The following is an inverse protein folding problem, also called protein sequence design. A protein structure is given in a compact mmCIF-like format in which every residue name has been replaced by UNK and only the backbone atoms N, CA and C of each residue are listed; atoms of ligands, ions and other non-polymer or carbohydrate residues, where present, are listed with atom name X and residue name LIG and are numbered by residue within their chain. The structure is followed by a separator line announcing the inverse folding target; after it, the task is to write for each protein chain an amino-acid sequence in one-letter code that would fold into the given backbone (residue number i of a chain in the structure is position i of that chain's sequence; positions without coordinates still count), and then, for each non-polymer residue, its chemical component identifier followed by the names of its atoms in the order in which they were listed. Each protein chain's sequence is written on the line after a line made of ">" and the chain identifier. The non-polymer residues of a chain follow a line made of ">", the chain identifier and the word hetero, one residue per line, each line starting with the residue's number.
data_IF_381932849190
#
_entry.id   IF_381932849190
#
_cell.length_a   1.000
_cell.length_b   1.000
_cell.length_c   1.000
_cell.angle_alpha   90.00
_cell.angle_beta   90.00
_cell.angle_gamma   90.00
#
_symmetry.space_group_name_H-M   'P 1'
#
loop_
_entity.id
_entity.type
_entity.pdbx_description
1 polymer ?
#
# COMPACT_ATOMS: atom_id res chain seq x y z
N UNK A 1 21.96 5.67 71.09
CA UNK A 1 21.54 5.63 70.01
C UNK A 1 22.27 5.07 68.94
N UNK A 2 22.28 3.82 68.50
CA UNK A 2 23.09 2.98 68.17
C UNK A 2 22.94 3.78 66.49
N UNK A 3 24.51 3.79 65.75
CA UNK A 3 24.84 4.60 64.71
C UNK A 3 24.29 2.79 63.68
N UNK A 4 22.85 2.70 62.92
CA UNK A 4 22.54 1.88 62.14
C UNK A 4 23.42 1.99 60.66
N UNK A 5 24.25 1.52 59.96
CA UNK A 5 25.46 0.77 59.12
C UNK A 5 24.42 1.65 58.18
N UNK A 6 24.20 2.10 57.22
CA UNK A 6 23.92 2.72 55.40
C UNK A 6 24.54 1.33 55.07
N UNK A 7 23.42 0.07 54.29
CA UNK A 7 23.88 -1.15 53.45
C UNK A 7 24.13 -0.22 52.25
N UNK A 8 25.25 -0.19 51.72
CA UNK A 8 25.67 0.30 50.49
C UNK A 8 25.34 -0.94 49.49
N UNK A 9 24.68 -0.97 48.80
CA UNK A 9 23.95 -1.85 47.34
C UNK A 9 25.06 -1.25 46.40
N UNK A 10 26.22 -2.33 46.34
CA UNK A 10 26.93 -2.17 45.28
C UNK A 10 26.48 -2.51 43.99
N UNK A 11 26.59 -1.33 42.85
CA UNK A 11 26.53 -1.30 41.68
C UNK A 11 26.17 0.08 40.77
N UNK A 12 26.88 0.65 40.83
CA UNK A 12 26.67 2.34 40.49
C UNK A 12 25.49 2.24 39.31
N UNK A 13 24.40 1.74 38.46
CA UNK A 13 23.27 1.65 37.51
C UNK A 13 24.34 2.92 36.77
N UNK A 14 25.09 3.34 35.46
CA UNK A 14 25.58 4.14 35.30
C UNK A 14 24.30 4.70 33.99
N UNK A 15 24.10 5.71 33.25
CA UNK A 15 23.03 6.59 32.86
C UNK A 15 23.38 5.59 31.20
N UNK A 16 22.14 5.06 30.82
CA UNK A 16 22.11 3.92 29.38
C UNK A 16 23.00 4.73 28.34
N UNK A 17 22.86 5.96 28.20
CA UNK A 17 23.95 7.14 27.14
C UNK A 17 25.38 7.10 27.60
N UNK A 18 25.57 6.69 28.73
CA UNK A 18 27.32 6.82 29.06
C UNK A 18 27.63 8.08 29.46
N UNK A 19 26.62 8.77 29.89
CA UNK A 19 26.84 10.16 29.75
C UNK A 19 27.91 10.66 31.00
N UNK A 20 28.44 9.22 32.11
CA UNK A 20 28.88 9.48 32.88
C UNK A 20 28.13 10.00 34.36
N UNK A 21 27.53 10.09 34.30
CA UNK A 21 26.20 10.14 35.42
C UNK A 21 25.70 8.81 35.80
N UNK A 22 24.66 8.69 37.03
CA UNK A 22 23.92 7.84 37.37
C UNK A 22 22.31 7.53 36.85
N UNK A 23 22.36 6.47 36.40
CA UNK A 23 20.86 6.40 35.46
C UNK A 23 20.02 5.99 36.82
N UNK A 24 18.50 6.15 37.01
CA UNK A 24 17.47 5.86 37.39
C UNK A 24 16.26 4.66 37.02
N UNK A 25 16.65 3.43 38.26
CA UNK A 25 15.55 2.40 37.34
C UNK A 25 14.07 2.99 37.11
N UNK A 26 13.99 3.66 37.99
CA UNK A 26 12.63 4.54 37.74
C UNK A 26 12.09 5.10 35.84
N UNK A 27 13.57 5.69 35.52
CA UNK A 27 13.31 6.16 34.56
C UNK A 27 14.35 5.74 33.28
N UNK A 28 14.33 4.07 33.47
CA UNK A 28 14.48 2.79 32.50
C UNK A 28 16.44 3.70 31.93
N UNK A 29 16.96 3.45 33.62
CA UNK A 29 18.50 3.59 34.08
C UNK A 29 18.60 4.93 33.12
N UNK A 30 17.59 6.22 32.35
CA UNK A 30 18.56 7.41 32.25
C UNK A 30 18.80 8.14 33.66
N UNK A 31 19.83 9.01 33.01
CA UNK A 31 19.66 10.30 34.25
C UNK A 31 18.38 11.04 33.91
N UNK A 32 18.74 12.16 34.44
CA UNK A 32 17.61 13.25 35.08
C UNK A 32 17.48 13.98 33.84
N UNK A 33 18.59 14.03 33.12
CA UNK A 33 19.02 15.01 31.83
C UNK A 33 18.66 14.15 30.66
N UNK A 34 18.91 13.32 30.61
CA UNK A 34 18.80 11.94 29.33
C UNK A 34 17.60 12.21 29.10
N UNK A 35 17.16 11.62 30.15
CA UNK A 35 15.29 11.29 30.29
C UNK A 35 14.37 12.43 29.77
N UNK A 36 15.21 14.25 30.50
CA UNK A 36 14.34 14.67 29.85
C UNK A 36 14.66 15.13 28.40
N UNK A 37 15.69 15.39 28.04
CA UNK A 37 15.81 15.26 26.52
C UNK A 37 15.41 14.09 25.67
N UNK A 38 15.62 13.16 26.20
CA UNK A 38 14.41 11.63 25.74
C UNK A 38 12.88 12.27 25.43
N UNK A 39 12.39 12.70 26.62
CA UNK A 39 10.86 12.98 26.74
C UNK A 39 10.48 14.39 25.37
N UNK A 40 11.87 15.25 26.19
CA UNK A 40 11.45 16.27 24.78
C UNK A 40 11.49 16.31 23.27
N UNK A 41 12.79 15.04 22.68
CA UNK A 41 12.72 14.48 20.92
C UNK A 41 11.58 13.68 21.18
N UNK A 42 10.81 12.64 21.60
CA UNK A 42 9.71 12.42 21.54
C UNK A 42 8.65 13.47 21.84
N UNK A 43 8.23 13.87 22.29
CA UNK A 43 7.36 15.18 22.42
C UNK A 43 7.44 15.73 21.09
N UNK A 44 8.35 16.20 20.65
CA UNK A 44 8.47 16.70 19.28
C UNK A 44 8.30 16.03 17.97
N UNK A 45 8.81 14.77 18.35
CA UNK A 45 8.66 13.67 17.18
C UNK A 45 7.20 13.80 17.06
N UNK A 46 6.22 13.32 18.19
CA UNK A 46 4.51 13.30 18.11
C UNK A 46 4.26 14.53 17.67
N UNK A 47 4.44 15.92 17.99
CA UNK A 47 4.35 16.79 17.16
C UNK A 47 4.54 17.04 15.67
N UNK A 48 5.39 16.49 15.34
CA UNK A 48 5.70 16.21 13.67
C UNK A 48 4.54 15.72 13.16
N UNK A 49 4.63 14.39 14.05
CA UNK A 49 3.60 13.44 13.38
C UNK A 49 2.34 13.53 12.68
N UNK A 50 1.99 14.11 14.47
CA UNK A 50 0.44 14.85 14.15
C UNK A 50 0.39 16.11 13.37
N UNK A 51 1.74 17.02 13.20
CA UNK A 51 1.50 18.21 12.50
C UNK A 51 1.67 17.41 10.57
N UNK A 52 2.32 16.69 10.22
CA UNK A 52 2.13 15.57 9.31
C UNK A 52 0.92 14.92 8.63
N UNK A 53 0.52 14.19 9.87
CA UNK A 53 -0.91 13.70 9.78
C UNK A 53 -1.90 14.76 9.57
N UNK A 54 -2.16 16.38 9.77
CA UNK A 54 -2.95 17.09 10.00
C UNK A 54 -2.85 17.42 8.29
N UNK A 55 -1.60 17.78 8.02
CA UNK A 55 -1.36 18.29 6.78
C UNK A 55 -1.90 17.43 5.66
N UNK A 56 -1.78 16.42 5.89
CA UNK A 56 -2.17 15.22 4.89
C UNK A 56 -3.45 15.64 4.89
N UNK A 57 -4.26 15.71 6.30
CA UNK A 57 -5.71 15.77 6.29
C UNK A 57 -6.48 16.32 6.09
N UNK A 58 -5.44 17.51 5.86
CA UNK A 58 -6.04 19.19 5.03
C UNK A 58 -6.16 19.14 3.66
N UNK A 59 -4.68 18.61 2.99
CA UNK A 59 -4.73 18.22 1.65
C UNK A 59 -5.58 17.60 1.33
N UNK A 60 -6.07 16.54 1.63
CA UNK A 60 -7.04 15.42 1.46
C UNK A 60 -8.49 16.07 1.27
N UNK A 61 -8.84 17.07 2.60
CA UNK A 61 -9.79 17.97 2.46
C UNK A 61 -10.18 18.67 1.47
N UNK A 62 -8.72 19.47 0.90
CA UNK A 62 -8.51 20.28 -0.51
C UNK A 62 -9.11 19.57 -1.27
N UNK A 63 -8.48 18.04 -1.44
CA UNK A 63 -8.63 17.46 -2.87
C UNK A 63 -9.94 16.92 -3.16
N UNK A 64 -10.70 16.49 -1.69
CA UNK A 64 -11.72 15.76 -1.74
C UNK A 64 -13.00 17.51 -1.90
N UNK A 65 -12.99 18.46 -1.43
CA UNK A 65 -13.63 19.74 -1.74
C UNK A 65 -13.54 19.75 -2.98
N UNK A 66 -12.57 20.05 -4.15
CA UNK A 66 -12.78 19.82 -5.56
C UNK A 66 -13.42 19.07 -6.01
N UNK A 67 -13.12 17.41 -5.69
CA UNK A 67 -13.54 16.45 -6.03
C UNK A 67 -15.05 16.67 -6.27
N UNK A 68 -15.86 16.96 -4.74
CA UNK A 68 -17.25 17.11 -4.20
C UNK A 68 -17.46 18.33 -5.17
N UNK A 69 -17.12 19.34 -5.76
CA UNK A 69 -17.57 20.54 -7.34
C UNK A 69 -17.60 19.67 -7.95
N UNK A 70 -16.83 19.05 -8.42
CA UNK A 70 -17.15 17.94 -9.76
C UNK A 70 -18.16 16.91 -9.65
N UNK A 71 -18.00 16.27 -8.66
CA UNK A 71 -19.35 15.04 -8.15
C UNK A 71 -20.81 15.94 -7.95
N UNK A 72 -20.54 16.42 -7.10
CA UNK A 72 -21.99 17.44 -6.80
C UNK A 72 -22.97 18.02 -7.81
N UNK A 73 -22.51 18.07 -9.29
CA UNK A 73 -23.23 18.18 -10.38
C UNK A 73 -23.50 17.04 -11.16
N UNK A 74 -23.23 15.68 -10.74
CA UNK A 74 -23.33 14.90 -11.56
C UNK A 74 -24.34 14.05 -11.75
N UNK A 75 -25.85 14.08 -11.77
CA UNK A 75 -26.67 13.57 -11.82
C UNK A 75 -26.75 13.35 -14.25
N UNK A 76 -26.43 14.89 -14.56
CA UNK A 76 -26.20 14.69 -15.93
C UNK A 76 -24.55 14.44 -16.49
N UNK A 77 -23.28 14.12 -16.03
CA UNK A 77 -21.69 14.03 -15.85
C UNK A 77 -21.64 12.71 -16.89
N UNK A 78 -22.64 11.59 -16.31
CA UNK A 78 -22.35 10.44 -17.31
C UNK A 78 -22.56 10.54 -18.83
N UNK A 79 -23.97 11.09 -19.14
CA UNK A 79 -24.12 11.56 -20.71
C UNK A 79 -23.70 12.50 -21.01
N UNK A 80 -22.68 13.31 -20.00
CA UNK A 80 -22.17 14.57 -21.07
C UNK A 80 -20.27 13.88 -21.17
N UNK A 81 -19.75 12.93 -20.40
CA UNK A 81 -18.76 12.34 -20.59
C UNK A 81 -18.79 11.37 -22.03
N UNK A 82 -19.95 10.16 -21.50
CA UNK A 82 -20.14 9.69 -22.84
C UNK A 82 -20.79 10.32 -24.08
N UNK A 83 -21.26 11.62 -23.94
CA UNK A 83 -21.77 12.72 -25.37
C UNK A 83 -20.29 13.14 -26.20
N UNK A 84 -19.26 13.10 -25.50
CA UNK A 84 -17.62 13.34 -25.89
C UNK A 84 -17.29 12.61 -27.13
N UNK A 85 -17.78 10.97 -27.29
CA UNK A 85 -18.05 10.73 -28.43
C UNK A 85 -18.44 11.41 -29.72
N UNK A 86 -18.93 12.38 -29.55
CA UNK A 86 -19.43 12.93 -30.83
C UNK A 86 -19.20 13.90 -31.11
N UNK A 87 -18.24 14.87 -30.99
CA UNK A 87 -17.39 15.94 -31.03
C UNK A 87 -15.77 15.16 -31.81
N UNK A 88 -15.91 14.55 -32.97
CA UNK A 88 -14.32 14.39 -33.27
C UNK A 88 -13.43 15.10 -33.31
N UNK A 89 -13.84 16.51 -33.17
CA UNK A 89 -12.61 17.86 -33.23
C UNK A 89 -12.97 18.95 -32.38
N UNK A 90 -13.73 18.92 -31.60
CA UNK A 90 -13.72 19.42 -30.20
C UNK A 90 -13.63 19.16 -29.11
N UNK A 91 -12.41 19.46 -28.72
CA UNK A 91 -11.70 19.09 -27.09
C UNK A 91 -12.53 19.94 -25.70
N UNK A 92 -13.62 19.07 -25.52
CA UNK A 92 -14.57 20.29 -24.26
C UNK A 92 -13.88 20.26 -23.21
N UNK A 93 -13.34 21.48 -22.78
CA UNK A 93 -12.68 21.44 -21.61
C UNK A 93 -12.64 20.88 -20.08
N UNK A 94 -13.23 19.87 -20.15
CA UNK A 94 -13.67 19.17 -18.52
C UNK A 94 -13.10 17.64 -18.73
N UNK A 95 -11.73 17.34 -19.04
CA UNK A 95 -11.42 15.26 -19.37
C UNK A 95 -10.46 15.91 -18.54
N UNK A 96 -10.60 15.09 -17.48
CA UNK A 96 -9.07 14.62 -16.83
C UNK A 96 -7.91 14.39 -17.58
N UNK A 97 -6.67 15.27 -17.01
CA UNK A 97 -5.28 15.17 -18.12
C UNK A 97 -4.53 13.87 -17.86
N UNK A 98 -5.25 13.37 -16.89
CA UNK A 98 -4.37 11.44 -16.63
C UNK A 98 -5.51 10.50 -17.98
N UNK A 99 -6.91 11.14 -18.30
CA UNK A 99 -7.56 10.17 -19.25
C UNK A 99 -6.89 10.68 -20.69
N UNK A 100 -6.69 11.90 -20.47
CA UNK A 100 -6.13 11.99 -22.09
C UNK A 100 -4.84 11.58 -22.05
N UNK A 101 -3.85 11.48 -21.17
CA UNK A 101 -2.57 10.63 -21.33
C UNK A 101 -2.76 9.15 -21.49
N UNK A 102 -4.08 8.41 -20.60
CA UNK A 102 -3.90 7.60 -21.22
C UNK A 102 -4.72 7.02 -22.38
N UNK A 103 -5.43 8.05 -23.37
CA UNK A 103 -5.38 7.58 -24.11
C UNK A 103 -4.89 7.93 -25.07
N UNK A 104 -3.93 8.92 -25.23
CA UNK A 104 -2.64 9.05 -25.88
C UNK A 104 -1.50 7.64 -25.80
N UNK A 105 -1.38 7.03 -24.75
CA UNK A 105 -0.64 5.97 -24.55
C UNK A 105 -1.28 4.85 -25.20
N UNK A 106 -2.14 4.72 -24.96
CA UNK A 106 -3.09 3.43 -25.63
C UNK A 106 -3.14 3.67 -27.36
N UNK A 107 -3.65 4.41 -28.08
CA UNK A 107 -3.61 4.70 -29.01
C UNK A 107 -1.88 4.85 -29.51
N UNK A 108 -0.74 5.06 -28.73
CA UNK A 108 0.44 4.28 -28.69
C UNK A 108 0.41 2.86 -29.39
N UNK A 109 0.22 2.01 -28.34
CA UNK A 109 0.07 0.66 -28.55
C UNK A 109 -0.79 0.61 -29.58
N UNK A 110 -1.52 1.00 -29.69
CA UNK A 110 -2.74 0.09 -30.67
C UNK A 110 -1.81 0.80 -31.79
N UNK A 111 -1.32 1.46 -32.51
CA UNK A 111 -0.12 1.84 -33.65
C UNK A 111 0.21 0.93 -33.87
N UNK A 112 1.15 -0.02 -32.88
CA UNK A 112 2.07 -0.62 -33.12
C UNK A 112 1.59 -2.22 -33.68
N UNK A 113 0.07 -2.21 -33.79
CA UNK A 113 -0.82 -3.40 -34.14
C UNK A 113 -0.78 -2.58 -35.59
N UNK A 114 -1.34 -3.78 -36.71
CA UNK A 114 -2.28 -3.46 -37.74
C UNK A 114 -3.55 -3.04 -37.72
N UNK A 115 -3.65 -2.59 -38.70
CA UNK A 115 -5.07 -1.34 -38.83
C UNK A 115 -5.93 -2.08 -38.91
N UNK A 116 -5.93 -3.81 -38.89
CA UNK A 116 -7.43 -4.27 -38.69
C UNK A 116 -7.86 -4.54 -37.36
N UNK A 117 -6.76 -5.11 -36.27
CA UNK A 117 -6.37 -5.74 -35.06
C UNK A 117 -6.74 -4.36 -34.37
N UNK A 118 -6.13 -2.98 -34.78
CA UNK A 118 -6.69 -1.44 -33.89
C UNK A 118 -7.93 -1.19 -33.64
N UNK A 119 -8.45 -1.72 -35.32
CA UNK A 119 -9.51 -0.89 -35.40
C UNK A 119 -10.85 -1.76 -34.76
N UNK A 120 -10.89 -3.10 -34.75
CA UNK A 120 -11.25 -4.02 -34.30
C UNK A 120 -11.63 -3.40 -32.54
N UNK A 121 -10.30 -3.64 -31.45
CA UNK A 121 -10.16 -3.42 -29.91
C UNK A 121 -11.10 -1.98 -29.95
N UNK A 122 -10.41 -0.76 -31.26
CA UNK A 122 -11.80 0.23 -31.00
C UNK A 122 -12.98 0.32 -31.08
N UNK A 123 -13.63 -0.74 -32.38
CA UNK A 123 -14.65 -0.51 -32.64
C UNK A 123 -15.61 -1.58 -31.10
N UNK A 124 -15.01 -2.43 -30.50
CA UNK A 124 -15.32 -2.77 -29.68
C UNK A 124 -15.70 -2.17 -28.18
N UNK A 125 -14.58 -1.67 -27.88
CA UNK A 125 -14.19 -0.35 -27.13
C UNK A 125 -15.35 0.89 -27.07
N UNK A 126 -15.90 1.15 -28.19
CA UNK A 126 -16.49 2.73 -28.45
C UNK A 126 -18.09 1.90 -28.46
N UNK A 127 -18.59 0.34 -28.56
CA UNK A 127 -19.80 -0.28 -28.28
C UNK A 127 -19.82 -0.10 -26.69
N UNK A 128 -18.57 -1.05 -25.63
CA UNK A 128 -19.13 -0.93 -24.73
C UNK A 128 -19.47 0.17 -23.96
N UNK A 129 -18.60 1.53 -24.61
CA UNK A 129 -18.90 2.96 -24.06
C UNK A 129 -20.44 3.38 -24.25
N UNK A 130 -21.31 2.98 -25.81
CA UNK A 130 -22.65 3.19 -26.02
C UNK A 130 -23.20 2.37 -24.73
N UNK A 131 -22.88 1.35 -24.73
CA UNK A 131 -23.73 -0.10 -24.04
C UNK A 131 -23.86 0.37 -22.25
N UNK A 132 -23.20 0.95 -22.54
CA UNK A 132 -22.88 1.89 -20.83
C UNK A 132 -23.42 3.46 -20.94
N UNK A 133 -23.76 4.10 -21.56
CA UNK A 133 -24.59 5.08 -21.99
C UNK A 133 -26.10 4.81 -21.64
N UNK A 134 -26.42 3.98 -22.35
CA UNK A 134 -27.76 3.55 -22.22
C UNK A 134 -29.00 2.64 -21.10
N UNK A 135 -27.59 1.73 -20.38
CA UNK A 135 -27.93 1.51 -19.13
C UNK A 135 -27.52 2.81 -18.26
N UNK A 136 -28.68 3.06 -17.37
CA UNK A 136 -28.46 3.93 -16.42
C UNK A 136 -27.82 3.08 -14.78
N UNK A 137 -26.54 3.77 -15.23
CA UNK A 137 -25.35 3.56 -14.06
C UNK A 137 -25.49 3.46 -12.79
N UNK A 138 -26.37 3.34 -12.66
CA UNK A 138 -27.45 3.81 -10.59
C UNK A 138 -26.53 2.59 -9.84
N UNK A 139 -26.06 1.36 -10.28
CA UNK A 139 -26.09 0.19 -9.58
C UNK A 139 -24.25 0.16 -9.95
N UNK A 140 -23.40 0.08 -9.04
CA UNK A 140 -22.31 0.17 -9.21
C UNK A 140 -21.77 -1.43 -9.79
N UNK A 141 -22.18 -2.21 -9.20
CA UNK A 141 -21.79 -4.03 -9.26
C UNK A 141 -22.44 -4.10 -10.43
N UNK A 142 -23.64 -3.90 -11.33
CA UNK A 142 -23.96 -3.87 -12.72
C UNK A 142 -22.89 -3.41 -13.61
N UNK A 143 -22.37 -2.13 -13.27
CA UNK A 143 -21.37 -1.34 -13.89
C UNK A 143 -19.97 -2.47 -13.69
N UNK A 144 -19.52 -3.04 -12.76
CA UNK A 144 -18.34 -3.55 -12.72
C UNK A 144 -18.30 -4.37 -13.36
N UNK A 145 -19.80 -5.44 -13.03
CA UNK A 145 -19.71 -6.77 -13.57
C UNK A 145 -19.91 -6.70 -15.80
N UNK A 146 -20.79 -5.28 -16.20
CA UNK A 146 -20.32 -5.43 -17.61
C UNK A 146 -18.80 -4.67 -18.30
N UNK A 147 -18.05 -4.25 -17.34
CA UNK A 147 -16.64 -4.10 -17.85
C UNK A 147 -15.54 -5.50 -17.43
N UNK A 148 -15.86 -6.69 -16.74
CA UNK A 148 -15.30 -7.65 -16.24
C UNK A 148 -16.10 -8.45 -17.58
N UNK A 149 -16.90 -8.50 -17.53
CA UNK A 149 -17.21 -9.07 -19.09
C UNK A 149 -17.11 -8.48 -20.38
N UNK A 150 -16.41 -7.62 -20.63
CA UNK A 150 -15.79 -7.16 -21.60
C UNK A 150 -14.52 -7.44 -21.72
N UNK A 151 -14.02 -7.16 -20.40
CA UNK A 151 -12.62 -7.89 -20.30
C UNK A 151 -12.22 -9.56 -20.67
N UNK A 152 -13.03 -10.36 -20.64
CA UNK A 152 -13.48 -11.55 -20.66
C UNK A 152 -13.92 -11.79 -22.13
N UNK A 153 -15.04 -11.08 -22.57
CA UNK A 153 -15.06 -11.38 -24.05
C UNK A 153 -13.71 -11.09 -25.11
N UNK A 154 -13.01 -9.61 -24.21
CA UNK A 154 -11.81 -9.12 -25.27
C UNK A 154 -10.64 -10.23 -25.24
N UNK A 155 -10.39 -11.01 -23.77
CA UNK A 155 -9.74 -11.84 -23.85
C UNK A 155 -9.71 -13.24 -25.25
N UNK A 156 -11.01 -13.75 -24.85
CA UNK A 156 -11.61 -14.62 -25.55
C UNK A 156 -11.35 -14.70 -27.00
N UNK A 157 -11.74 -13.12 -27.18
CA UNK A 157 -12.26 -12.40 -28.83
C UNK A 157 -10.29 -12.50 -29.68
N UNK A 158 -9.69 -12.22 -28.66
CA UNK A 158 -8.09 -11.85 -29.08
C UNK A 158 -7.60 -12.98 -29.30
N UNK A 159 -8.02 -14.41 -28.84
CA UNK A 159 -7.38 -15.40 -28.65
C UNK A 159 -8.30 -16.43 -29.46
N UNK A 160 -9.27 -16.37 -30.18
CA UNK A 160 -10.13 -16.86 -31.02
C UNK A 160 -10.12 -16.64 -32.46
N UNK A 161 -10.38 -15.14 -32.49
CA UNK A 161 -10.33 -14.34 -33.65
C UNK A 161 -8.62 -14.54 -34.82
N UNK A 162 -8.97 -15.23 -35.86
CA UNK A 162 -8.14 -15.05 -36.86
C UNK A 162 -7.58 -13.65 -37.04
N UNK A 163 -7.82 -12.70 -36.89
CA UNK A 163 -7.27 -11.21 -36.69
C UNK A 163 -5.76 -11.14 -35.95
N UNK A 164 -5.86 -11.95 -35.01
CA UNK A 164 -4.66 -11.62 -34.00
C UNK A 164 -3.93 -13.15 -33.97
N UNK A 165 -3.90 -13.85 -34.99
CA UNK A 165 -3.25 -15.15 -34.94
C UNK A 165 -1.70 -15.09 -34.92
N UNK A 166 -1.47 -13.93 -35.81
CA UNK A 166 -0.34 -13.69 -36.10
C UNK A 166 0.63 -13.13 -34.87
N UNK A 167 -0.18 -13.21 -34.19
CA UNK A 167 0.77 -12.55 -32.45
C UNK A 167 0.99 -13.44 -31.51
N UNK A 168 2.17 -12.90 -30.96
CA UNK A 168 2.60 -13.68 -29.94
C UNK A 168 2.01 -13.87 -29.03
N UNK A 169 2.20 -14.64 -27.83
CA UNK A 169 1.54 -14.71 -26.72
C UNK A 169 1.59 -13.32 -25.20
N UNK A 170 2.70 -12.88 -25.90
CA UNK A 170 3.50 -11.85 -24.85
C UNK A 170 2.80 -10.45 -25.94
N UNK A 171 2.60 -10.23 -26.73
CA UNK A 171 1.87 -9.62 -27.62
C UNK A 171 0.22 -9.33 -27.01
N UNK A 172 -0.28 -10.39 -27.28
CA UNK A 172 -2.14 -10.80 -26.91
C UNK A 172 -2.00 -10.10 -25.58
N UNK A 173 -0.86 -10.68 -24.29
CA UNK A 173 -1.19 -10.12 -23.00
C UNK A 173 -1.01 -8.65 -22.49
N UNK A 174 -0.01 -8.32 -23.84
CA UNK A 174 0.49 -6.32 -23.54
C UNK A 174 -0.99 -6.11 -24.26
N UNK A 175 -1.37 -6.14 -25.21
CA UNK A 175 -2.64 -5.50 -25.34
C UNK A 175 -4.15 -5.93 -24.53
N UNK A 176 -4.21 -6.84 -23.60
CA UNK A 176 -5.08 -6.76 -22.78
C UNK A 176 -4.86 -5.86 -21.95
N UNK A 177 -3.35 -5.78 -21.40
CA UNK A 177 -3.13 -5.10 -20.04
C UNK A 177 -3.53 -3.45 -20.90
N UNK A 178 -2.99 -3.39 -21.96
CA UNK A 178 -3.17 -1.80 -22.36
C UNK A 178 -4.60 -1.30 -22.36
N UNK A 179 -5.59 -2.69 -22.34
CA UNK A 179 -7.42 -2.24 -22.84
C UNK A 179 -7.66 -2.31 -20.94
N UNK A 180 -7.08 -2.95 -20.42
CA UNK A 180 -7.52 -2.70 -18.66
C UNK A 180 -6.99 -1.54 -18.20
N UNK A 181 -6.08 -0.94 -18.71
CA UNK A 181 -5.08 0.16 -18.19
C UNK A 181 -5.87 1.52 -18.80
N UNK A 182 -6.40 1.90 -19.64
CA UNK A 182 -7.16 2.60 -20.93
C UNK A 182 -8.72 2.66 -20.02
N UNK A 183 -9.24 1.02 -19.99
CA UNK A 183 -10.42 1.56 -19.45
C UNK A 183 -10.38 2.45 -17.69
N UNK A 184 -9.90 1.42 -17.24
CA UNK A 184 -9.81 1.25 -15.37
C UNK A 184 -9.34 3.28 -15.32
N UNK A 185 -7.89 4.16 -15.80
CA UNK A 185 -8.37 5.11 -16.10
C UNK A 185 -9.02 5.87 -16.73
N UNK A 186 -9.97 5.24 -17.47
CA UNK A 186 -11.56 6.17 -17.95
C UNK A 186 -12.43 6.25 -17.06
N UNK A 187 -13.15 5.57 -16.31
CA UNK A 187 -13.70 5.03 -16.18
C UNK A 187 -13.29 5.51 -14.00
N UNK A 188 -12.55 5.94 -14.09
CA UNK A 188 -11.48 6.50 -12.37
C UNK A 188 -12.36 7.47 -12.06
N UNK A 189 -12.82 8.50 -12.70
CA UNK A 189 -13.64 9.78 -12.04
C UNK A 189 -15.27 9.20 -11.23
N UNK A 190 -15.55 8.09 -12.03
CA UNK A 190 -16.78 7.66 -11.60
C UNK A 190 -17.02 6.65 -10.79
N UNK A 191 -15.94 5.72 -11.32
CA UNK A 191 -15.80 4.15 -10.48
C UNK A 191 -15.22 4.34 -8.92
N UNK A 192 -14.30 5.48 -8.56
CA UNK A 192 -13.25 5.44 -7.35
C UNK A 192 -14.36 6.12 -6.47
N UNK A 193 -15.12 5.28 -5.21
CA UNK A 193 -15.52 6.75 -4.23
C UNK A 193 -16.84 6.40 -4.52
N UNK A 194 -17.81 6.32 -5.59
CA UNK A 194 -19.21 6.70 -6.46
C UNK A 194 -19.80 7.49 -4.90
N UNK A 195 -20.68 8.39 -5.24
CA UNK A 195 -21.21 8.89 -4.49
C UNK A 195 -23.03 8.10 -4.17
N UNK A 196 -22.80 6.80 -4.65
CA UNK A 196 -23.94 5.92 -4.26
C UNK A 196 -23.81 4.82 -3.67
N UNK A 197 -22.50 4.79 -2.91
CA UNK A 197 -22.15 4.13 -1.87
C UNK A 197 -21.49 4.32 -0.75
N UNK A 198 -21.64 3.34 0.46
CA UNK A 198 -20.73 4.21 1.63
C UNK A 198 -19.30 3.82 1.44
N UNK A 199 -18.75 3.30 0.41
CA UNK A 199 -16.78 3.35 0.49
C UNK A 199 -16.55 4.65 1.22
N UNK A 200 -16.76 5.84 1.25
CA UNK A 200 -16.21 7.40 1.75
C UNK A 200 -16.31 6.56 3.53
N UNK A 201 -17.70 6.82 3.80
CA UNK A 201 -17.85 6.75 5.32
C UNK A 201 -16.92 5.46 5.48
N UNK A 202 -17.13 4.08 5.25
CA UNK A 202 -16.34 3.19 5.43
C UNK A 202 -14.99 3.36 5.83
N UNK A 203 -14.25 4.32 4.85
CA UNK A 203 -12.88 4.81 4.75
C UNK A 203 -12.48 5.96 5.94
N UNK A 204 -13.57 6.87 6.17
CA UNK A 204 -13.41 7.43 7.57
C UNK A 204 -13.31 6.77 8.45
N UNK A 205 -13.99 5.46 8.99
CA UNK A 205 -14.11 4.83 9.96
C UNK A 205 -12.88 4.14 10.16
N UNK A 206 -12.59 3.47 9.24
CA UNK A 206 -11.27 3.08 8.90
C UNK A 206 -10.05 3.63 9.43
N UNK A 207 -9.64 5.10 9.08
CA UNK A 207 -9.00 5.85 9.17
C UNK A 207 -8.82 5.80 11.00
N UNK A 208 -9.73 6.34 11.16
CA UNK A 208 -10.50 6.73 12.46
C UNK A 208 -9.70 5.43 13.76
N UNK A 209 -10.33 4.15 12.96
CA UNK A 209 -10.05 2.90 13.93
C UNK A 209 -8.56 2.81 13.49
N UNK A 210 -7.64 3.10 12.47
CA UNK A 210 -6.24 2.87 12.44
C UNK A 210 -5.51 3.76 13.40
N UNK A 211 -6.02 5.04 13.66
CA UNK A 211 -5.81 6.27 14.10
C UNK A 211 -5.42 5.74 15.60
N UNK A 212 -6.89 5.47 16.08
CA UNK A 212 -6.99 4.60 17.79
C UNK A 212 -6.14 3.63 18.13
N UNK A 213 -5.40 3.16 17.07
CA UNK A 213 -4.60 1.77 17.44
C UNK A 213 -3.17 1.78 17.29
N UNK A 214 -2.92 3.79 17.28
CA UNK A 214 -1.10 3.73 17.03
C UNK A 214 -0.69 3.61 18.06
N UNK A 215 -0.98 2.92 19.08
CA UNK A 215 -0.40 2.50 19.97
C UNK A 215 0.24 1.03 20.18
N UNK A 216 -0.52 0.25 19.12
CA UNK A 216 0.32 -1.05 18.66
C UNK A 216 1.55 -1.39 18.27
N UNK A 217 1.78 -2.19 19.12
CA UNK A 217 3.50 -2.61 18.62
C UNK A 217 4.12 -3.42 17.64
N UNK A 218 4.77 -3.78 17.38
CA UNK A 218 5.13 -4.86 16.73
C UNK A 218 5.49 -6.30 17.47
N UNK A 219 5.30 -6.37 19.01
CA UNK A 219 5.58 -6.94 19.68
C UNK A 219 4.07 -7.54 19.86
N UNK A 220 3.13 -6.72 19.99
CA UNK A 220 1.80 -6.58 20.33
C UNK A 220 0.87 -7.89 19.03
N UNK A 221 1.61 -7.79 18.17
CA UNK A 221 0.99 -8.51 16.75
C UNK A 221 1.57 -10.01 17.00
N UNK A 222 2.72 -10.37 17.62
CA UNK A 222 4.22 -11.04 17.45
C UNK A 222 4.70 -10.98 15.67
N UNK A 223 5.01 -9.95 15.41
CA UNK A 223 5.40 -9.39 14.37
C UNK A 223 7.31 -9.68 14.27
N UNK A 224 7.61 -10.99 13.48
CA UNK A 224 9.32 -11.10 13.60
C UNK A 224 10.15 -9.55 12.93
N UNK A 225 9.76 -8.69 13.20
CA UNK A 225 10.17 -7.56 12.66
C UNK A 225 11.03 -6.56 13.72
N UNK A 226 12.26 -6.40 14.02
CA UNK A 226 12.93 -4.97 14.95
C UNK A 226 12.83 -3.88 14.02
N UNK A 227 12.10 -2.87 14.28
CA UNK A 227 11.95 -1.21 13.72
C UNK A 227 12.90 -0.69 14.11
N UNK A 228 14.07 -1.31 15.18
CA UNK A 228 15.06 -0.80 15.78
C UNK A 228 15.91 -0.76 14.81
N UNK A 229 16.30 -1.92 14.04
CA UNK A 229 17.29 -2.45 13.27
C UNK A 229 17.14 -1.19 11.77
N UNK A 230 18.31 -0.92 11.37
CA UNK A 230 18.48 0.77 10.43
C UNK A 230 18.11 -0.10 9.24
N UNK A 231 18.55 -1.22 8.82
CA UNK A 231 18.69 -2.45 7.74
C UNK A 231 17.28 -2.73 7.42
N UNK A 232 16.30 -3.09 8.62
CA UNK A 232 14.94 -3.21 8.23
C UNK A 232 14.10 -2.44 8.36
N UNK A 233 14.57 -1.23 9.02
CA UNK A 233 13.38 0.11 9.27
C UNK A 233 13.57 0.77 7.72
N UNK A 234 14.43 0.85 7.22
CA UNK A 234 14.63 1.12 5.55
C UNK A 234 13.03 0.32 4.77
N UNK A 235 13.45 -0.83 4.53
CA UNK A 235 12.14 -1.51 4.14
C UNK A 235 11.02 -1.25 4.19
N UNK A 236 10.64 -1.63 5.72
CA UNK A 236 9.41 -1.17 6.18
C UNK A 236 8.87 0.22 6.04
N UNK A 237 9.75 1.34 6.16
CA UNK A 237 9.61 2.40 5.42
C UNK A 237 9.07 2.66 4.35
N UNK A 238 10.21 1.84 3.36
CA UNK A 238 9.41 1.76 1.86
C UNK A 238 8.14 1.15 1.63
N UNK A 239 8.12 0.04 2.41
CA UNK A 239 6.72 -0.57 2.28
C UNK A 239 5.37 0.46 2.77
N UNK A 240 5.51 1.36 3.64
CA UNK A 240 4.84 1.69 4.17
C UNK A 240 4.63 2.98 2.82
N UNK A 241 5.66 3.67 2.24
CA UNK A 241 5.61 4.77 1.41
C UNK A 241 5.07 3.97 -0.18
N UNK A 242 5.33 2.63 -0.61
CA UNK A 242 4.17 1.95 -1.43
C UNK A 242 3.01 2.01 -1.15
N UNK A 243 2.52 1.58 -0.03
CA UNK A 243 1.06 1.29 0.78
C UNK A 243 0.57 3.00 0.27
N UNK A 244 0.94 4.18 0.72
CA UNK A 244 0.60 5.15 0.34
C UNK A 244 0.69 5.75 -0.65
N UNK A 245 1.70 5.43 -1.45
CA UNK A 245 1.27 6.31 -3.36
C UNK A 245 0.27 5.18 -4.21
N UNK A 246 -0.10 4.37 -3.40
CA UNK A 246 -1.65 3.06 -3.54
C UNK A 246 -2.55 4.42 -4.53
N UNK A 247 -2.63 4.97 -3.63
CA UNK A 247 -4.11 5.78 -3.83
C UNK A 247 -3.07 7.46 -5.31
N UNK A 248 -2.09 7.84 -5.35
CA UNK A 248 -1.39 8.71 -6.60
C UNK A 248 -1.50 8.15 -8.07
N UNK A 249 -1.63 6.60 -8.21
CA UNK A 249 -2.01 5.53 -9.02
C UNK A 249 -3.68 5.64 -9.27
N UNK A 250 -3.98 5.61 -10.68
CA UNK A 250 -5.42 5.83 -10.89
C UNK A 250 -5.76 4.22 -11.69
N UNK A 251 -4.37 3.30 -12.94
CA UNK A 251 -4.86 2.04 -13.20
C UNK A 251 -5.26 1.22 -12.26
N UNK A 252 -5.98 -0.30 -12.15
CA UNK A 252 -6.11 -1.02 -11.17
C UNK A 252 -4.74 -1.93 -11.19
N UNK A 253 -4.26 -2.07 -12.12
CA UNK A 253 -3.00 -2.99 -12.62
C UNK A 253 -1.79 -1.79 -11.87
N UNK A 254 -1.34 -0.79 -11.85
CA UNK A 254 -0.38 0.25 -10.85
C UNK A 254 -0.84 0.15 -9.86
N UNK A 255 -2.24 0.07 -9.12
CA UNK A 255 -2.33 0.13 -7.88
C UNK A 255 -2.07 -1.59 -7.20
N UNK A 256 -2.35 -2.44 -7.93
CA UNK A 256 -1.58 -3.70 -7.56
C UNK A 256 -0.59 -4.03 -7.59
N UNK A 257 0.18 -3.28 -8.72
CA UNK A 257 1.93 -3.51 -8.29
C UNK A 257 2.61 -2.75 -7.35
N UNK A 258 1.41 -1.37 -6.83
CA UNK A 258 2.36 -0.63 -5.28
C UNK A 258 1.86 -1.96 -4.52
N UNK A 259 1.15 -2.60 -4.25
CA UNK A 259 0.55 -3.45 -3.14
C UNK A 259 1.95 -4.77 -3.01
N UNK A 260 1.73 -5.30 -4.54
CA UNK A 260 3.02 -6.22 -4.69
C UNK A 260 4.54 -5.62 -3.89
N UNK A 261 4.38 -4.50 -4.38
CA UNK A 261 6.18 -3.83 -4.06
C UNK A 261 5.81 -3.29 -2.24
N UNK A 262 4.80 -3.23 -1.82
CA UNK A 262 4.82 -2.99 -0.52
C UNK A 262 5.29 -4.70 0.23
N UNK A 263 4.41 -5.68 -0.37
CA UNK A 263 4.86 -6.98 -0.09
C UNK A 263 6.28 -7.30 0.16
N UNK A 264 6.84 -7.20 -1.13
CA UNK A 264 7.95 -7.14 -1.93
C UNK A 264 9.57 -6.45 -0.51
N UNK A 265 8.96 -5.80 -0.02
CA UNK A 265 9.58 -4.63 1.06
C UNK A 265 9.96 -5.30 2.22
N UNK A 266 8.64 -5.66 2.73
CA UNK A 266 8.15 -6.32 3.97
C UNK A 266 8.65 -8.35 4.15
N UNK A 267 8.65 -9.15 2.76
CA UNK A 267 9.73 -10.19 2.30
C UNK A 267 11.14 -9.59 2.60
N UNK A 268 11.53 -8.69 2.20
CA UNK A 268 12.85 -8.00 2.20
C UNK A 268 13.30 -8.34 3.84
N UNK A 269 12.74 -7.67 4.49
CA UNK A 269 12.84 -6.87 5.97
C UNK A 269 13.18 -8.03 6.77
N UNK A 270 12.02 -9.24 6.45
CA UNK A 270 11.88 -10.58 6.82
C UNK A 270 12.97 -11.51 6.77
N UNK A 271 13.21 -11.66 5.40
CA UNK A 271 14.63 -12.17 5.23
C UNK A 271 15.81 -12.18 5.93
N UNK A 272 15.93 -10.47 6.67
CA UNK A 272 17.27 -10.01 7.52
C UNK A 272 17.02 -10.66 8.48
N UNK A 273 15.77 -11.02 9.38
CA UNK A 273 16.20 -11.93 10.83
C UNK A 273 16.84 -13.23 10.43
N UNK A 274 16.21 -13.49 9.51
CA UNK A 274 16.60 -15.01 8.87
C UNK A 274 18.57 -14.89 8.86
N UNK A 275 18.94 -14.39 8.31
CA UNK A 275 20.41 -13.85 8.48
C UNK A 275 20.77 -13.36 9.77
N UNK A 276 20.11 -12.98 10.63
CA UNK A 276 21.02 -12.99 12.48
C UNK A 276 21.07 -14.45 12.63
N UNK A 277 22.13 -14.67 12.65
CA UNK A 277 22.52 -16.86 13.31
C UNK A 277 22.57 -16.52 14.80
N UNK A 278 21.20 -16.70 15.81
CA UNK A 278 21.60 -16.71 16.92
C UNK A 278 22.38 -17.76 17.23
N UNK A 279 23.39 -18.19 17.89
CA UNK A 279 24.42 -18.50 18.63
C UNK A 279 22.96 -18.72 20.13
N UNK A 280 22.06 -19.66 19.82
CA UNK A 280 21.60 -20.20 21.14
C UNK A 280 20.50 -20.86 20.69
N UNK A 281 20.09 -22.04 19.92
CA UNK A 281 19.41 -23.15 19.87
C UNK A 281 19.60 -24.12 18.91
N UNK A 282 20.36 -25.67 19.53
CA UNK A 282 20.84 -26.33 18.90
C UNK A 282 19.65 -27.53 19.36
N UNK A 283 18.65 -27.82 18.44
CA UNK A 283 17.92 -29.49 18.19
C UNK A 283 18.00 -29.20 17.08
N UNK A 284 18.67 -30.40 16.13
CA UNK A 284 18.60 -31.58 15.62
C UNK A 284 17.06 -31.79 14.72
N UNK A 285 16.87 -31.44 13.60
CA UNK A 285 16.37 -32.35 12.60
C UNK A 285 17.13 -32.51 10.99
N UNK A 286 18.43 -32.87 11.00
CA UNK A 286 18.16 -34.07 9.50
C UNK A 286 18.39 -33.45 8.82
N UNK A 287 19.19 -32.53 7.73
CA UNK A 287 20.29 -33.29 6.70
C UNK A 287 19.94 -33.85 5.84
N UNK A 288 20.14 -33.55 4.39
CA UNK A 288 20.10 -33.71 3.03
C UNK A 288 21.04 -33.14 2.66
N UNK A 289 22.78 -33.64 2.35
CA UNK A 289 23.38 -33.95 1.84
C UNK A 289 24.50 -32.53 1.09
N UNK A 290 25.34 -32.53 1.91
CA UNK A 290 26.59 -31.38 1.36
C UNK A 290 27.30 -32.45 0.31
N UNK A 291 28.01 -31.82 -0.51
CA UNK A 291 29.58 -32.37 -0.78
C UNK A 291 29.83 -31.17 -1.84
N UNK A 292 30.84 -30.32 -2.10
CA UNK A 292 32.52 -29.88 -2.18
C UNK A 292 32.65 -29.66 -3.50
N UNK A 293 33.26 -28.73 -3.58
CA UNK A 293 34.13 -28.49 -4.71
C UNK A 293 35.04 -27.11 -4.70
N UNK A 294 36.20 -26.92 -4.66
CA UNK A 294 36.74 -25.23 -4.97
C UNK A 294 37.20 -25.29 -6.33
N UNK A 295 37.10 -24.04 -6.73
CA UNK A 295 37.92 -23.62 -8.00
C UNK A 295 37.02 -23.42 -8.93
N UNK A 296 37.05 -21.61 -9.07
CA UNK A 296 37.68 -21.52 -10.76
C UNK A 296 36.38 -20.43 -11.76
N UNK A 297 36.19 -19.22 -11.80
CA UNK A 297 36.60 -18.26 -12.95
C UNK A 297 35.00 -18.21 -14.08
N UNK A 298 34.33 -17.30 -14.32
CA UNK A 298 34.01 -16.29 -15.34
C UNK A 298 33.06 -16.48 -16.35
N UNK A 299 32.29 -15.82 -16.84
CA UNK A 299 31.39 -15.80 -17.39
C UNK A 299 29.99 -16.36 -17.71
N UNK A 300 28.77 -15.53 -17.93
CA UNK A 300 27.62 -15.47 -18.57
C UNK A 300 26.65 -16.31 -18.83
N UNK A 301 25.56 -16.36 -18.06
CA UNK A 301 24.63 -16.73 -18.69
C UNK A 301 22.92 -16.46 -17.95
N UNK A 302 21.87 -15.72 -18.54
CA UNK A 302 20.56 -15.58 -18.21
C UNK A 302 19.88 -15.65 -17.03
N UNK A 303 19.40 -14.40 -16.96
CA UNK A 303 18.15 -14.14 -15.35
C UNK A 303 17.48 -15.33 -15.27
N UNK A 304 17.64 -16.13 -14.58
CA UNK A 304 16.60 -16.58 -13.57
C UNK A 304 14.83 -16.15 -13.22
N UNK A 305 13.53 -16.26 -13.65
CA UNK A 305 12.45 -15.58 -12.87
C UNK A 305 13.00 -16.08 -11.70
N UNK A 306 12.95 -15.18 -10.76
CA UNK A 306 12.76 -15.49 -9.17
C UNK A 306 11.03 -15.83 -8.53
N UNK A 307 11.57 -17.20 -8.76
CA UNK A 307 10.44 -18.58 -8.42
C UNK A 307 10.58 -17.45 -6.81
N UNK A 308 9.56 -17.98 -6.00
CA UNK A 308 9.46 -17.27 -4.68
C UNK A 308 9.80 -18.27 -3.81
N UNK A 309 11.09 -18.55 -3.44
CA UNK A 309 12.17 -19.02 -2.58
C UNK A 309 11.14 -18.58 -0.97
N UNK A 310 10.59 -18.94 -0.59
CA UNK A 310 10.42 -18.77 0.87
C UNK A 310 10.74 -19.69 1.57
N UNK A 311 11.74 -18.84 2.71
CA UNK A 311 12.25 -19.20 4.38
C UNK A 311 11.49 -18.43 5.35
N UNK A 312 10.64 -17.57 4.92
CA UNK A 312 9.73 -16.59 5.52
C UNK A 312 7.81 -17.36 5.69
N UNK A 313 7.80 -17.64 6.63
CA UNK A 313 6.18 -18.53 6.57
C UNK A 313 5.49 -17.27 6.81
N UNK A 314 4.16 -18.28 5.97
CA UNK A 314 3.02 -17.04 5.83
C UNK A 314 2.44 -16.49 7.12
N UNK A 315 2.98 -17.29 8.21
CA UNK A 315 2.54 -16.82 9.56
C UNK A 315 3.23 -15.79 9.92
N UNK A 316 4.68 -15.29 9.88
CA UNK A 316 5.73 -13.90 10.22
C UNK A 316 4.68 -12.72 8.91
N UNK A 317 4.27 -13.36 7.99
CA UNK A 317 4.06 -12.45 7.28
C UNK A 317 2.87 -11.40 7.38
N UNK A 318 1.99 -12.23 7.75
CA UNK A 318 0.86 -11.34 7.92
C UNK A 318 0.45 -10.43 9.01
N UNK A 319 0.99 -11.13 10.07
CA UNK A 319 1.35 -9.77 11.60
C UNK A 319 2.43 -8.50 11.01
N UNK A 320 3.34 -8.57 10.14
CA UNK A 320 3.99 -7.51 9.57
C UNK A 320 2.86 -7.02 9.05
N UNK A 321 2.50 -7.22 8.04
CA UNK A 321 1.48 -6.28 6.85
C UNK A 321 0.72 -5.76 7.69
N UNK A 322 0.37 -6.24 8.80
CA UNK A 322 -1.05 -5.61 9.80
C UNK A 322 -0.35 -4.30 9.91
N UNK A 323 0.68 -4.57 10.93
CA UNK A 323 1.73 -3.66 11.08
C UNK A 323 2.09 -3.12 10.31
N UNK A 324 2.32 -2.42 9.10
CA UNK A 324 2.22 -2.02 8.30
C UNK A 324 1.46 -0.97 7.82
N UNK A 325 0.41 -1.81 7.23
CA UNK A 325 -0.90 -0.79 7.10
C UNK A 325 -1.38 0.10 8.53
N UNK A 326 -1.18 -0.13 9.35
CA UNK A 326 -1.32 0.33 11.29
C UNK A 326 -0.52 1.93 11.28
N UNK A 327 0.92 1.37 10.93
CA UNK A 327 1.86 2.58 10.68
C UNK A 327 1.64 3.50 9.82
N UNK A 328 1.35 2.71 8.42
CA UNK A 328 0.88 3.83 7.21
C UNK A 328 -0.14 4.73 7.01
N UNK A 329 -1.21 4.60 7.71
CA UNK A 329 -2.65 4.76 7.34
C UNK A 329 -2.82 5.20 6.14
N UNK A 330 -2.70 4.56 5.04
CA UNK A 330 -3.40 4.83 4.06
C UNK A 330 -4.49 5.84 3.75
N UNK A 331 -4.92 6.55 3.11
CA UNK A 331 -6.02 7.59 2.75
C UNK A 331 -7.05 6.26 2.17
N UNK A 332 -8.13 6.42 2.20
CA UNK A 332 -9.35 5.63 1.18
C UNK A 332 -8.62 4.32 1.09
N UNK A 333 -8.55 4.11 1.92
CA UNK A 333 -7.97 2.20 1.76
C UNK A 333 -8.90 1.47 1.04
N UNK A 334 -10.17 1.87 1.66
CA UNK A 334 -11.06 0.47 1.37
C UNK A 334 -11.60 1.14 0.12
N UNK A 335 -11.84 2.41 -0.18
CA UNK A 335 -12.39 2.51 -2.37
C UNK A 335 -11.37 1.96 -2.70
N UNK A 336 -9.56 2.33 -2.07
CA UNK A 336 -8.82 1.50 -2.79
C UNK A 336 -8.98 0.01 -3.30
N UNK A 337 -8.96 -1.15 -2.46
CA UNK A 337 -9.68 -2.20 -2.45
C UNK A 337 -10.83 -2.56 -3.26
N UNK A 338 -12.04 -1.42 -2.65
CA UNK A 338 -13.08 -1.77 -3.62
C UNK A 338 -13.12 -1.72 -5.10
N UNK A 339 -12.17 -0.40 -5.23
CA UNK A 339 -11.88 -0.20 -6.97
C UNK A 339 -11.30 -1.25 -7.55
N UNK A 340 -10.22 -1.87 -7.10
CA UNK A 340 -9.54 -2.58 -7.63
C UNK A 340 -10.86 -4.58 -7.67
N UNK A 341 -11.49 -4.84 -6.31
CA UNK A 341 -12.11 -5.69 -6.66
C UNK A 341 -13.24 -5.94 -7.96
N UNK A 342 -13.50 -4.26 -7.51
CA UNK A 342 -14.85 -4.12 -8.90
C UNK A 342 -14.42 -3.99 -10.06
N UNK A 343 -13.08 -3.31 -10.62
CA UNK A 343 -12.56 -2.89 -12.09
C UNK A 343 -10.87 -3.85 -12.11
N UNK A 344 -10.77 -4.68 -11.73
CA UNK A 344 -9.38 -5.29 -12.07
C UNK A 344 -9.80 -6.36 -12.88
N UNK A 345 -9.28 -6.83 -13.79
CA UNK A 345 -9.06 -8.55 -14.46
C UNK A 345 -9.27 -9.42 -13.64
N UNK A 346 -10.02 -10.56 -13.40
CA UNK A 346 -10.16 -11.49 -12.52
C UNK A 346 -9.20 -12.51 -12.66
N UNK A 347 -8.78 -12.59 -14.12
CA UNK A 347 -6.77 -13.59 -14.46
C UNK A 347 -5.78 -12.56 -13.50
N UNK A 348 -5.96 -11.58 -12.90
CA UNK A 348 -5.22 -10.62 -11.92
C UNK A 348 -5.58 -10.64 -10.59
N UNK A 349 -6.53 -11.11 -9.91
CA UNK A 349 -7.26 -11.32 -8.69
C UNK A 349 -7.01 -12.66 -8.69
N UNK A 350 -7.37 -13.74 -9.28
CA UNK A 350 -7.93 -14.87 -9.16
C UNK A 350 -5.62 -16.16 -9.41
N UNK A 351 -5.14 -15.18 -10.07
CA UNK A 351 -3.99 -16.13 -10.15
C UNK A 351 -2.79 -15.25 -9.83
N UNK A 352 -1.83 -16.02 -9.45
CA UNK A 352 -0.34 -14.89 -9.32
C UNK A 352 -0.39 -14.58 -7.68
N UNK A 353 1.06 -13.93 -7.82
CA UNK A 353 1.85 -13.01 -6.77
C UNK A 353 0.73 -12.01 -6.21
N UNK A 354 0.36 -11.43 -7.46
CA UNK A 354 -0.70 -10.28 -6.73
C UNK A 354 -1.64 -10.37 -6.28
N UNK A 355 -2.61 -11.70 -6.42
CA UNK A 355 -3.45 -12.24 -6.11
C UNK A 355 -3.40 -12.28 -4.14
N UNK A 356 -1.83 -13.39 -4.38
CA UNK A 356 -1.38 -13.43 -2.70
C UNK A 356 -1.48 -12.09 -1.90
N UNK A 357 -1.02 -11.43 -2.77
CA UNK A 357 -0.44 -9.83 -2.36
C UNK A 357 -1.80 -9.04 -1.64
N UNK A 358 -2.41 -9.05 -2.89
CA UNK A 358 -4.36 -8.01 -2.37
C UNK A 358 -4.85 -8.90 -1.45
N UNK A 359 -5.35 -10.18 -1.86
CA UNK A 359 -5.78 -11.17 -0.54
C UNK A 359 -5.19 -11.11 0.61
N UNK A 360 -3.95 -11.15 1.39
CA UNK A 360 -3.37 -10.28 2.28
C UNK A 360 -3.65 -9.18 2.77
N UNK A 361 -3.56 -8.00 1.90
CA UNK A 361 -3.80 -6.70 2.41
C UNK A 361 -5.66 -6.67 3.09
N UNK A 362 -6.22 -7.48 2.24
CA UNK A 362 -7.94 -7.09 2.53
C UNK A 362 -8.06 -8.01 4.07
N UNK A 363 -7.03 -9.19 3.97
CA UNK A 363 -7.25 -9.47 5.84
C UNK A 363 -6.75 -8.83 6.55
N UNK A 364 -5.41 -8.28 6.30
CA UNK A 364 -4.99 -7.29 7.42
C UNK A 364 -5.86 -5.97 7.29
N UNK A 365 -6.40 -5.32 6.47
CA UNK A 365 -7.85 -4.99 6.56
C UNK A 365 -9.08 -4.97 7.88
N UNK A 366 -9.38 -6.08 7.35
CA UNK A 366 -10.65 -6.87 8.03
C UNK A 366 -10.01 -7.12 9.38
N UNK A 367 -8.64 -7.82 9.87
CA UNK A 367 -8.58 -7.90 10.75
C UNK A 367 -8.64 -6.66 11.76
N UNK A 368 -7.86 -5.56 11.12
CA UNK A 368 -7.64 -4.12 11.98
C UNK A 368 -8.83 -3.45 12.28
N UNK A 369 -10.15 -3.91 11.91
CA UNK A 369 -11.29 -3.13 11.73
C UNK A 369 -12.03 -4.19 13.33
N UNK A 370 -12.29 -5.46 13.09
CA UNK A 370 -12.45 -6.43 14.03
C UNK A 370 -11.33 -6.77 15.19
N UNK A 371 -10.40 -6.34 15.29
CA UNK A 371 -9.35 -6.28 16.60
C UNK A 371 -10.11 -5.42 17.75
N UNK A 372 -9.69 -6.92 18.58
CA UNK A 372 -10.06 -6.51 20.23
C UNK A 372 -9.11 -6.96 21.33
N UNK A 373 -9.14 -7.09 22.54
CA UNK A 373 -8.32 -7.32 23.04
C UNK A 373 -7.70 -8.82 22.85
N UNK A 374 -8.49 -9.66 22.56
CA UNK A 374 -8.73 -11.23 22.46
C UNK A 374 -7.23 -11.34 21.60
N UNK A 375 -7.15 -10.34 20.26
CA UNK A 375 -6.23 -10.50 18.83
C UNK A 375 -5.80 -10.38 19.57
N UNK A 376 -5.00 -9.17 20.49
CA UNK A 376 -3.58 -9.02 21.00
C UNK A 376 -3.23 -9.79 22.31
N UNK A 377 -3.74 -10.65 22.80
CA UNK A 377 -3.56 -11.61 23.81
C UNK A 377 -3.82 -10.54 24.92
N UNK A 378 -4.67 -9.49 24.97
CA UNK A 378 -4.35 -8.16 26.19
C UNK A 378 -5.95 -8.83 27.35
N UNK A 379 -6.01 -8.10 28.39
CA UNK A 379 -7.09 -8.44 29.02
C UNK A 379 -8.06 -6.78 28.21
N UNK A 380 -9.29 -6.91 29.21
CA UNK A 380 -10.57 -6.00 28.08
C UNK A 380 -9.72 -4.76 29.20
N UNK A 381 -9.27 -4.64 30.58
CA UNK A 381 -8.98 -3.61 31.33
C UNK A 381 -7.52 -2.70 30.66
N UNK A 382 -6.71 -3.72 30.15
CA UNK A 382 -5.28 -2.77 29.93
C UNK A 382 -5.24 -2.47 27.96
N UNK A 383 -6.37 -3.11 27.24
CA UNK A 383 -6.96 -2.73 25.96
C UNK A 383 -7.28 -1.29 25.95
N UNK A 384 -8.26 -1.32 27.08
CA UNK A 384 -9.20 0.04 27.60
C UNK A 384 -7.87 1.31 27.52
N UNK A 385 -7.08 0.93 28.81
CA UNK A 385 -6.12 1.58 29.15
C UNK A 385 -5.90 2.16 27.96
N UNK A 386 -4.61 1.25 27.22
CA UNK A 386 -3.78 1.63 26.34
C UNK A 386 -4.87 2.19 24.88
N UNK A 387 -5.90 2.18 25.08
CA UNK A 387 -7.02 2.91 24.10
C UNK A 387 -6.87 4.76 24.91
N UNK A 388 -6.87 4.64 25.93
CA UNK A 388 -6.62 5.91 26.50
C UNK A 388 -5.70 6.38 26.50
N UNK A 389 -4.62 6.11 27.43
CA UNK A 389 -3.27 6.57 27.76
C UNK A 389 -2.40 6.07 26.61
N UNK A 390 -2.63 5.51 25.99
CA UNK A 390 -1.32 4.48 24.58
C UNK A 390 -0.40 5.80 24.19
N UNK A 391 0.56 5.26 23.86
CA UNK A 391 1.56 6.45 23.17
C UNK A 391 1.98 5.51 21.85
N UNK A 392 1.85 6.41 20.79
CA UNK A 392 2.48 6.17 19.51
C UNK A 392 3.70 5.90 19.21
N UNK A 393 3.88 4.58 18.74
CA UNK A 393 4.94 4.08 18.19
C UNK A 393 5.34 4.95 17.10
N UNK A 394 6.65 5.67 17.23
CA UNK A 394 7.36 6.47 16.35
C UNK A 394 8.50 5.38 15.89
N UNK A 395 8.39 5.39 14.00
CA UNK A 395 9.61 4.70 13.48
C UNK A 395 10.61 5.92 13.92
N UNK A 396 12.10 5.00 14.73
CA UNK A 396 13.50 5.61 14.55
C UNK A 396 13.40 5.82 13.29
N UNK A 397 13.82 7.55 12.75
CA UNK A 397 14.53 7.86 11.64
C UNK A 397 15.87 6.99 11.62
N UNK A 398 16.45 5.88 10.58
CA UNK A 398 17.32 5.81 10.18
C UNK A 398 17.68 7.49 9.69
N UNK A 399 18.94 7.80 9.78
CA UNK A 399 19.40 8.87 8.89
C UNK A 399 19.57 9.10 7.37
N UNK A 400 18.20 9.56 7.38
CA UNK A 400 18.02 9.66 5.37
C UNK A 400 18.06 11.73 5.28
N UNK A 401 19.24 11.74 5.32
CA UNK A 401 19.05 13.72 4.61
C UNK A 401 17.88 13.63 3.58
N UNK A 402 17.21 14.71 3.79
CA UNK A 402 16.78 15.36 2.55
C UNK A 402 15.52 14.83 1.81
N UNK A 403 15.13 13.17 2.01
CA UNK A 403 14.06 13.37 1.16
C UNK A 403 12.52 13.33 1.61
N UNK A 404 12.15 13.66 3.06
CA UNK A 404 11.24 13.87 3.35
C UNK A 404 11.02 15.85 3.27
N UNK A 405 12.33 16.54 3.18
CA UNK A 405 11.83 18.31 2.77
C UNK A 405 11.30 17.88 1.12
N UNK A 406 11.72 16.96 0.35
CA UNK A 406 11.38 17.01 -1.02
C UNK A 406 10.21 16.70 -1.10
N UNK A 407 9.26 16.02 -0.22
CA UNK A 407 7.97 15.49 -0.44
C UNK A 407 7.03 16.83 0.35
N UNK A 408 7.54 17.59 1.25
CA UNK A 408 7.34 18.94 2.24
C UNK A 408 6.75 19.99 0.95
N UNK A 409 8.38 20.01 0.32
CA UNK A 409 8.12 21.04 -0.82
C UNK A 409 7.37 20.57 -1.87
N UNK A 410 7.43 19.61 -2.92
CA UNK A 410 6.34 19.54 -3.54
C UNK A 410 4.80 19.24 -2.80
N UNK A 411 4.32 18.96 -1.54
CA UNK A 411 2.85 19.31 -1.55
C UNK A 411 3.04 20.45 -1.10
N UNK A 412 3.75 21.53 -1.01
CA UNK A 412 3.46 23.23 -1.06
C UNK A 412 3.48 23.93 -2.56
N UNK A 413 4.38 23.25 -3.37
CA UNK A 413 4.00 23.37 -4.44
C UNK A 413 2.81 23.16 -5.51
N UNK A 414 2.28 22.06 -4.81
CA UNK A 414 1.26 21.92 -5.20
C UNK A 414 -0.38 22.40 -4.47
N UNK A 415 -0.04 23.25 -3.91
CA UNK A 415 -0.66 24.17 -2.94
C UNK A 415 -0.99 25.28 -3.37
N UNK A 416 -0.21 26.08 -4.38
CA UNK A 416 0.02 27.26 -5.12
C UNK A 416 -0.43 27.36 -7.07
N UNK A 417 -1.13 26.33 -7.29
CA UNK A 417 -1.74 25.98 -8.54
C UNK A 417 -3.19 25.41 -8.46
#
# INVERSE_FOLDING_TARGET
>A
MERVPMVVPGSSILCKNNCGYYGNPSWNNYCSRCYREFQNRSEAQLRNARALSRTSSRAFANFEAKRKKVAGKSSGTIRNILKIQKDHDQVGSNIPEEALQARAEFYKVLKTWRSSPGHDVNKQIEKLLRDLEVNELANIDKFSNAIKDFYSYMAQRIYTNHLYQDASTEQKEGLLNAIERYLSVWIYPWAFAPPNTDDEEVDLELQDRIRSLHWVSHQHLDAPIDPSSPEQSRHLEAAILHLIRQNEVHPTESKLDKIVDCCHEVFRALRLNAKTPDSSSMTVATAAAAAVNVAKQQQIKSQQPLAPQCPSNADDFLPVLIWIVLRANPPLLHSNLQFITRFASDTRLNTGEAAYCFINLCCAVEFIKNLDYASLGLTKEEFEHQMRDGVPVTLCPADIPDALSDTKRRYTAISQK
#
